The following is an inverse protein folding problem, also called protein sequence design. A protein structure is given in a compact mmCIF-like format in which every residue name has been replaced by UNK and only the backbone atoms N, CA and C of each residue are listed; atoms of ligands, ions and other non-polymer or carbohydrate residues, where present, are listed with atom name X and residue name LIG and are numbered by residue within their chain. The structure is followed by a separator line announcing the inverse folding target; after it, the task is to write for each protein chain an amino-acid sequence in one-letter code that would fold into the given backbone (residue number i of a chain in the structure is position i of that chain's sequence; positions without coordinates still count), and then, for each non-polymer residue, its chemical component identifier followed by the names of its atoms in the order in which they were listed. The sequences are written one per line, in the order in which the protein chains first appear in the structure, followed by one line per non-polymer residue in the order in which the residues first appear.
data_IF_490582368931
#
_entry.id   IF_490582368931
#
_cell.length_a   1.000
_cell.length_b   1.000
_cell.length_c   1.000
_cell.angle_alpha   90.00
_cell.angle_beta   90.00
_cell.angle_gamma   90.00
#
_symmetry.space_group_name_H-M   'P 1'
#
loop_
_entity.id
_entity.type
_entity.pdbx_description
1 polymer ?
#
# COMPACT_ATOMS: atom_id res chain seq x y z
N UNK A 1 20.18 -7.52 -11.91
CA UNK A 1 19.54 -6.24 -11.65
C UNK A 1 17.76 -6.16 -11.46
N UNK A 2 17.82 -5.27 -10.23
CA UNK A 2 16.55 -4.87 -9.61
C UNK A 2 15.63 -4.63 -10.28
N UNK A 3 14.09 -5.16 -10.20
CA UNK A 3 13.19 -5.26 -11.11
C UNK A 3 11.98 -4.34 -9.89
N UNK A 4 12.99 -3.49 -8.89
CA UNK A 4 11.69 -2.97 -7.92
C UNK A 4 10.89 -1.88 -7.95
N UNK A 5 11.06 -1.17 -9.20
CA UNK A 5 10.10 -0.16 -9.43
C UNK A 5 9.26 -0.67 -10.79
N UNK A 6 8.15 -0.64 -10.87
CA UNK A 6 7.22 -0.71 -11.83
C UNK A 6 5.76 0.08 -11.79
N UNK A 7 5.39 0.02 -13.08
CA UNK A 7 3.95 0.83 -13.43
C UNK A 7 3.06 -0.16 -12.45
N UNK A 8 1.62 0.35 -12.21
CA UNK A 8 0.70 -0.45 -11.84
C UNK A 8 -0.41 0.17 -12.17
N UNK A 9 -1.41 0.01 -12.67
CA UNK A 9 -2.96 0.47 -13.52
C UNK A 9 -3.76 0.23 -12.28
N UNK A 10 -4.51 1.63 -12.02
CA UNK A 10 -5.55 1.82 -10.88
C UNK A 10 -6.67 1.27 -11.72
N UNK A 11 -7.84 0.30 -11.18
CA UNK A 11 -9.14 -0.56 -11.39
C UNK A 11 -10.30 -0.03 -10.45
N UNK A 12 -10.77 0.71 -10.98
CA UNK A 12 -12.13 0.31 -10.03
C UNK A 12 -11.56 1.85 -9.08
N UNK A 13 -12.37 2.52 -8.21
CA UNK A 13 -12.59 3.58 -7.61
C UNK A 13 -12.32 4.03 -5.87
N UNK A 14 -12.10 2.89 -5.49
CA UNK A 14 -11.45 2.67 -3.80
C UNK A 14 -10.61 3.73 -3.70
N UNK A 15 -9.67 4.46 -4.79
CA UNK A 15 -8.47 5.21 -3.92
C UNK A 15 -9.27 6.95 -4.36
N UNK A 16 -10.57 7.18 -5.44
CA UNK A 16 -10.92 8.47 -5.61
C UNK A 16 -10.84 9.15 -4.52
N UNK A 17 -11.12 10.59 -4.24
CA UNK A 17 -10.53 10.93 -5.22
C UNK A 17 -8.93 11.27 -5.67
N UNK A 18 -8.13 10.81 -4.82
CA UNK A 18 -6.60 10.39 -5.01
C UNK A 18 -5.87 9.83 -5.90
N UNK A 19 -6.91 8.63 -6.38
CA UNK A 19 -6.38 8.13 -7.95
C UNK A 19 -7.58 7.65 -8.12
N UNK A 20 -7.41 7.42 -9.77
CA UNK A 20 -8.96 7.27 -10.40
C UNK A 20 -9.10 6.09 -11.43
N UNK A 21 -9.71 5.67 -12.09
CA UNK A 21 -9.38 4.37 -12.83
C UNK A 21 -9.08 4.63 -13.88
N UNK A 22 -7.83 4.10 -14.47
CA UNK A 22 -6.79 4.78 -15.90
C UNK A 22 -5.79 5.12 -15.41
N UNK A 23 -5.62 5.67 -13.85
CA UNK A 23 -4.04 6.41 -13.46
C UNK A 23 -2.73 5.59 -13.73
N UNK A 24 -2.04 5.71 -14.37
CA UNK A 24 -1.20 5.13 -14.01
C UNK A 24 0.43 5.27 -12.55
N UNK A 25 0.47 4.64 -11.88
CA UNK A 25 1.13 4.83 -10.17
C UNK A 25 2.94 3.96 -10.77
N UNK A 26 3.67 4.86 -10.16
CA UNK A 26 4.83 4.23 -9.92
C UNK A 26 4.96 3.49 -8.57
N UNK A 27 5.24 1.82 -8.79
CA UNK A 27 5.26 1.26 -7.23
C UNK A 27 6.83 0.65 -7.28
N UNK A 28 6.77 0.66 -5.91
CA UNK A 28 8.42 0.58 -5.70
C UNK A 28 7.90 -1.20 -4.69
N UNK A 29 8.51 -2.05 -5.18
CA UNK A 29 8.20 -3.96 -4.56
C UNK A 29 9.21 -3.67 -3.61
N UNK A 30 8.85 -4.73 -2.84
CA UNK A 30 10.11 -5.09 -1.71
C UNK A 30 9.32 -5.97 -0.73
N UNK A 31 10.04 -6.13 0.27
CA UNK A 31 9.71 -6.60 1.96
C UNK A 31 9.54 -5.39 2.23
N UNK A 32 8.58 -5.19 2.69
CA UNK A 32 8.07 -4.18 4.05
C UNK A 32 8.11 -4.36 5.42
N UNK A 33 8.42 -3.55 6.04
CA UNK A 33 8.47 -3.56 7.28
C UNK A 33 7.91 -2.29 8.15
N UNK A 34 7.44 -2.31 9.34
CA UNK A 34 6.86 -0.87 9.69
C UNK A 34 7.93 -0.05 10.19
N UNK A 35 8.06 1.07 9.98
CA UNK A 35 8.91 2.20 10.53
C UNK A 35 8.67 2.39 12.07
N UNK A 36 9.91 2.29 12.23
CA UNK A 36 10.58 2.88 14.06
C UNK A 36 9.56 4.28 14.37
N UNK A 37 9.56 4.08 15.47
CA UNK A 37 8.93 5.60 16.00
C UNK A 37 10.91 5.71 16.64
N UNK A 38 11.67 6.79 16.45
CA UNK A 38 12.89 6.84 16.66
C UNK A 38 13.85 6.95 15.74
N UNK A 39 14.92 7.00 16.37
CA UNK A 39 16.14 6.41 15.40
C UNK A 39 16.46 4.82 15.70
N UNK A 40 16.52 4.45 14.61
CA UNK A 40 16.64 2.73 14.91
C UNK A 40 17.74 2.57 13.79
N UNK A 41 18.86 1.40 13.48
CA UNK A 41 19.51 0.98 12.45
C UNK A 41 18.86 0.31 11.56
N UNK A 42 17.23 -0.24 12.13
CA UNK A 42 16.46 -0.78 11.25
C UNK A 42 15.63 -0.16 10.28
N UNK A 43 16.01 1.64 10.86
CA UNK A 43 15.14 2.60 9.80
C UNK A 43 15.88 2.40 8.64
N UNK A 44 17.55 2.31 8.69
CA UNK A 44 18.18 2.47 7.58
C UNK A 44 18.99 1.46 6.29
N UNK A 45 17.89 0.45 6.99
CA UNK A 45 18.34 -0.69 5.76
C UNK A 45 16.64 -1.00 5.27
N UNK A 46 16.29 -1.87 4.10
CA UNK A 46 15.05 -1.85 3.48
C UNK A 46 14.09 -1.14 3.74
N UNK A 47 12.87 -1.87 3.16
CA UNK A 47 11.83 -0.37 2.73
C UNK A 47 11.06 -0.91 4.11
N UNK A 48 10.26 0.48 4.12
CA UNK A 48 9.49 0.61 5.23
C UNK A 48 8.28 1.54 5.15
N UNK A 49 7.15 1.19 5.69
CA UNK A 49 5.96 1.70 5.64
C UNK A 49 5.81 2.59 6.56
N UNK A 50 4.64 3.38 6.42
CA UNK A 50 3.89 4.27 7.66
C UNK A 50 2.97 4.98 7.67
N UNK A 51 2.12 4.87 8.44
CA UNK A 51 0.94 5.59 8.22
C UNK A 51 0.44 6.85 7.27
N UNK A 52 -0.20 6.39 6.41
CA UNK A 52 -0.06 7.82 5.14
C UNK A 52 0.08 7.31 3.68
N UNK A 53 0.85 6.49 4.12
CA UNK A 53 1.37 5.32 2.91
C UNK A 53 0.42 5.03 2.05
N UNK A 54 0.80 5.02 0.39
CA UNK A 54 -0.30 4.11 -0.10
C UNK A 54 0.10 2.84 -0.90
N UNK A 55 -0.33 2.28 -0.64
CA UNK A 55 0.33 0.73 -0.83
C UNK A 55 -0.51 -0.04 -1.64
N UNK A 56 0.38 -1.57 -2.40
CA UNK A 56 -0.05 -2.57 -2.73
C UNK A 56 -0.23 -3.19 -2.29
N UNK A 57 -1.26 -4.37 -1.77
CA UNK A 57 -1.99 -4.95 -1.08
C UNK A 57 -2.20 -6.73 -1.48
N UNK A 58 -1.41 -7.57 -0.92
CA UNK A 58 -1.95 -8.65 -0.95
C UNK A 58 -2.49 -9.59 -0.12
N UNK A 59 -4.47 -9.53 -0.03
CA UNK A 59 -3.79 -10.37 0.93
C UNK A 59 -4.58 -11.67 1.08
N UNK A 60 -3.51 -12.52 2.95
CA UNK A 60 -2.79 -13.95 2.30
C UNK A 60 -4.84 -14.85 1.94
N UNK A 61 -5.49 -14.35 2.25
CA UNK A 61 -6.88 -14.90 1.38
C UNK A 61 -7.15 -15.17 0.20
N UNK A 62 -6.43 -14.12 -0.53
CA UNK A 62 -6.44 -14.52 -1.84
C UNK A 62 -5.72 -13.64 -2.32
N UNK A 63 -4.94 -14.88 -2.55
CA UNK A 63 -3.09 -14.65 -3.31
C UNK A 63 -3.09 -14.61 -4.93
N UNK A 64 -2.77 -13.30 -5.30
CA UNK A 64 -2.53 -13.07 -6.76
C UNK A 64 -3.68 -11.56 -7.09
N UNK A 65 -4.02 -11.22 -5.97
CA UNK A 65 -5.47 -10.19 -6.02
C UNK A 65 -4.57 -9.27 -5.28
N UNK A 66 -4.51 -7.72 -6.04
CA UNK A 66 -3.79 -6.75 -5.68
C UNK A 66 -5.05 -5.74 -5.47
N UNK A 67 -4.56 -5.23 -4.06
CA UNK A 67 -5.18 -3.92 -3.82
C UNK A 67 -4.43 -3.03 -3.58
N UNK A 68 -5.17 -1.46 -3.88
CA UNK A 68 -4.10 -0.29 -3.96
C UNK A 68 -4.91 0.55 -2.56
N UNK A 69 -4.73 0.63 -1.69
CA UNK A 69 -5.11 1.46 -0.17
C UNK A 69 -4.22 1.99 0.49
N UNK A 70 -4.53 3.23 1.22
CA UNK A 70 -3.88 3.69 2.16
C UNK A 70 -4.01 2.83 3.53
N UNK A 71 -2.61 3.04 4.03
CA UNK A 71 -1.91 2.33 5.62
C UNK A 71 -3.28 3.79 6.36
N UNK A 72 -3.85 3.62 7.54
CA UNK A 72 -4.59 4.56 8.16
C UNK A 72 -4.02 4.26 9.33
N UNK A 73 -3.98 3.03 9.53
CA UNK A 73 -3.05 2.73 11.50
C UNK A 73 -1.98 1.79 10.96
N UNK A 74 -1.14 1.53 12.42
CA UNK A 74 -0.08 0.64 12.22
C UNK A 74 -0.15 -0.22 13.69
N UNK A 75 0.05 -1.39 14.26
CA UNK A 75 0.72 -1.64 15.38
C UNK A 75 1.45 -2.70 15.41
N UNK A 76 2.68 -1.44 16.23
CA UNK A 76 4.13 -2.26 15.99
C UNK A 76 4.14 -3.39 17.10
N UNK A 77 3.40 -3.75 18.07
CA UNK A 77 3.86 -4.80 18.68
C UNK A 77 3.28 -6.35 17.52
N UNK A 78 2.34 -6.16 17.04
CA UNK A 78 1.76 -6.97 16.59
C UNK A 78 2.39 -7.24 15.05
N UNK A 79 2.76 -6.10 14.43
CA UNK A 79 3.70 -5.70 12.63
C UNK A 79 2.05 -5.96 11.99
N UNK A 80 1.22 -4.98 12.25
CA UNK A 80 0.28 -5.51 11.83
C UNK A 80 -0.40 -3.64 11.51
N UNK A 81 -1.43 -3.45 9.98
CA UNK A 81 -1.28 -2.29 9.63
C UNK A 81 -3.33 -2.72 9.21
N UNK A 82 -3.68 -1.17 9.26
CA UNK A 82 -4.75 -1.32 8.84
C UNK A 82 -4.77 -0.29 8.02
N UNK A 83 -5.85 -0.70 6.41
CA UNK A 83 -5.51 0.21 5.39
C UNK A 83 -6.98 0.43 5.21
N UNK A 84 -7.37 1.29 4.58
CA UNK A 84 -8.40 2.37 3.75
C UNK A 84 -8.46 2.83 2.45
N UNK A 85 -9.52 2.78 1.87
CA UNK A 85 -9.64 2.96 0.92
C UNK A 85 -10.22 4.83 1.08
N UNK A 86 -9.63 5.66 0.12
CA UNK A 86 -9.59 7.08 -0.13
C UNK A 86 -11.19 7.16 -0.02
N UNK A 87 -11.76 6.72 -0.86
CA UNK A 87 -13.09 6.36 -1.00
C UNK A 87 -14.22 6.18 -0.16
N UNK A 88 -14.54 6.28 0.50
CA UNK A 88 -15.49 5.32 1.64
C UNK A 88 -16.25 4.96 1.62
N UNK A 89 -16.53 4.65 0.14
CA UNK A 89 -17.73 3.26 -0.42
C UNK A 89 -16.80 1.94 -0.73
N UNK A 90 -15.17 2.33 -0.79
CA UNK A 90 -14.34 1.27 -1.10
C UNK A 90 -14.55 0.30 0.03
N UNK A 91 -14.05 -0.82 -0.58
CA UNK A 91 -13.88 -2.19 0.81
C UNK A 91 -12.40 -2.26 1.06
N UNK A 92 -12.32 -2.55 2.52
CA UNK A 92 -10.93 -2.04 3.07
C UNK A 92 -11.12 -2.60 4.70
N UNK A 93 -9.96 -2.72 5.55
CA UNK A 93 -9.66 -3.10 6.65
C UNK A 93 -10.85 -2.86 7.63
N UNK A 94 -12.05 -2.25 7.25
CA UNK A 94 -13.07 -1.77 8.31
C UNK A 94 -13.94 -3.51 8.16
N UNK A 95 -13.65 -4.08 6.68
CA UNK A 95 -14.37 -5.51 6.58
C UNK A 95 -13.19 -6.12 6.71
N UNK A 96 -12.15 -6.10 6.82
CA UNK A 96 -11.17 -7.42 6.65
C UNK A 96 -10.12 -7.18 7.76
N UNK A 97 -10.32 -6.49 8.90
CA UNK A 97 -9.70 -6.24 10.11
C UNK A 97 -8.23 -5.91 9.85
N UNK A 98 -7.19 -5.93 11.12
CA UNK A 98 -5.87 -5.64 10.72
C UNK A 98 -5.62 -6.64 9.86
N UNK A 99 -4.45 -6.04 8.95
CA UNK A 99 -3.09 -7.06 8.31
C UNK A 99 -1.88 -7.35 8.73
N UNK A 100 -1.22 -8.22 8.60
CA UNK A 100 -0.02 -8.74 8.61
C UNK A 100 0.68 -7.30 7.70
N UNK A 101 2.34 -6.76 8.29
CA UNK A 101 2.53 -5.86 7.39
C UNK A 101 3.13 -6.58 6.20
N UNK A 102 3.28 -8.13 6.14
CA UNK A 102 3.68 -8.45 4.88
C UNK A 102 3.16 -9.29 3.87
N UNK A 103 1.66 -8.51 3.75
CA UNK A 103 0.63 -7.98 3.08
C UNK A 103 0.86 -6.72 1.97
N UNK A 104 2.00 -5.99 2.71
CA UNK A 104 2.55 -5.11 1.93
C UNK A 104 3.75 -5.38 0.42
N UNK A 105 3.11 -5.14 -1.01
CA UNK A 105 3.93 -5.71 -1.85
C UNK A 105 4.53 -4.57 -2.19
N UNK A 106 4.29 -3.51 -2.34
CA UNK A 106 4.49 -2.45 -2.81
C UNK A 106 4.16 -1.22 -2.19
N UNK A 107 5.35 -0.30 -2.32
CA UNK A 107 4.47 1.17 -2.21
C UNK A 107 4.18 1.85 -3.11
N UNK A 108 3.26 3.12 -3.56
CA UNK A 108 3.60 3.80 -4.44
C UNK A 108 4.29 4.37 -3.82
N UNK A 109 5.00 4.75 -4.80
CA UNK A 109 6.20 6.45 -4.62
C UNK A 109 5.26 7.84 -5.86
N UNK A 110 4.64 7.67 -6.97
CA UNK A 110 4.28 8.74 -7.62
C UNK A 110 3.22 8.20 -8.54
N UNK A 111 2.33 8.81 -8.98
CA UNK A 111 1.79 8.76 -10.34
C UNK A 111 2.29 9.41 -11.63
N UNK A 112 2.24 8.43 -12.20
CA UNK A 112 3.14 8.82 -13.76
C UNK A 112 2.55 9.16 -14.86
N UNK A 113 1.18 8.90 -14.66
CA UNK A 113 0.08 9.10 -16.18
C UNK A 113 -1.18 9.19 -15.65
N UNK A 114 -2.05 10.19 -15.64
CA UNK A 114 -3.29 10.21 -15.62
C UNK A 114 -4.29 9.35 -16.78
N UNK A 115 -5.44 8.71 -15.79
CA UNK A 115 -6.02 8.44 -16.95
C UNK A 115 -7.10 8.62 -17.19
N UNK A 116 -7.71 8.84 -18.80
CA UNK A 116 -8.12 9.34 -19.44
C UNK A 116 -9.81 9.29 -19.09
N UNK A 117 -10.49 10.11 -18.80
CA UNK A 117 -11.73 10.59 -18.32
C UNK A 117 -12.70 10.25 -18.83
#
# INVERSE_FOLDING_TARGET
MSKRYSTVLVEGESMQPTYSPGDWLMARWGKYALRSSGFSLGNLFGERVAVGDVAVIERPEYPGIYYIKRITDVRHESNQIFVSSDNPEGTDSREWGWLPVVSVQAKIVSRVRKGKK
#
